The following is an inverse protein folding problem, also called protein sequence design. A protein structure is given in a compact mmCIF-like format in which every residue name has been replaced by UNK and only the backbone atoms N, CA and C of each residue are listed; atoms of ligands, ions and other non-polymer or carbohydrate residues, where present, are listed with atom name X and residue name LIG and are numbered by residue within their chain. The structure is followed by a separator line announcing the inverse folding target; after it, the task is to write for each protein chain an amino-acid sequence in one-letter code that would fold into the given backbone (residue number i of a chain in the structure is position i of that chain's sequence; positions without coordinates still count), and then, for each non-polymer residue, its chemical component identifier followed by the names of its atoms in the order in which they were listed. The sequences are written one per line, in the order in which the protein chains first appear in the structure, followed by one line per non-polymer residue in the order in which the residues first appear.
data_IF_343137271758
#
_entry.id   IF_343137271758
#
_cell.length_a   1.000
_cell.length_b   1.000
_cell.length_c   1.000
_cell.angle_alpha   90.00
_cell.angle_beta   90.00
_cell.angle_gamma   90.00
#
_symmetry.space_group_name_H-M   'P 1'
#
loop_
_entity.id
_entity.type
_entity.pdbx_description
1 polymer ?
#
# COMPACT_ATOMS: atom_id res chain seq x y z
N UNK A 1 -2.03 49.48 -41.97
CA UNK A 1 -2.62 49.60 -40.67
C UNK A 1 -2.10 48.61 -39.80
N UNK A 2 -1.03 48.37 -38.73
CA UNK A 2 -0.76 47.77 -38.07
C UNK A 2 -1.51 47.25 -36.79
N UNK A 3 -2.91 46.44 -36.61
CA UNK A 3 -3.16 45.98 -35.39
C UNK A 3 -2.67 45.09 -34.50
N UNK A 4 -1.62 45.27 -33.80
CA UNK A 4 -1.35 44.84 -32.70
C UNK A 4 -1.83 45.09 -31.42
N UNK A 5 -3.20 43.71 -31.49
CA UNK A 5 -3.21 43.45 -30.07
C UNK A 5 -2.50 42.75 -29.08
N UNK A 6 -2.33 43.58 -27.92
CA UNK A 6 -1.94 43.25 -26.50
C UNK A 6 -2.31 42.69 -25.98
N UNK A 7 -2.45 41.24 -26.10
CA UNK A 7 -3.19 40.75 -25.04
C UNK A 7 -2.63 40.77 -23.48
N UNK A 8 -3.14 41.53 -22.76
CA UNK A 8 -2.36 41.51 -21.55
C UNK A 8 -3.53 40.55 -20.67
N UNK A 9 -2.57 39.35 -20.26
CA UNK A 9 -3.12 38.40 -19.10
C UNK A 9 -3.43 39.62 -17.89
N UNK A 10 -4.50 39.17 -17.91
CA UNK A 10 -4.95 39.50 -16.13
C UNK A 10 -3.61 39.02 -14.98
N UNK A 11 -3.49 40.37 -14.27
CA UNK A 11 -2.53 40.69 -12.94
C UNK A 11 -3.49 39.51 -11.85
N UNK A 12 -2.71 37.92 -12.21
CA UNK A 12 -3.12 37.07 -11.06
C UNK A 12 -3.08 35.63 -11.52
N UNK A 13 -2.83 35.02 -12.19
CA UNK A 13 -2.98 34.16 -12.73
C UNK A 13 -1.30 33.70 -12.79
N UNK A 14 -1.07 33.38 -11.64
CA UNK A 14 0.62 32.49 -11.21
C UNK A 14 0.37 31.49 -12.45
N UNK A 15 1.17 31.51 -13.06
CA UNK A 15 1.16 30.11 -14.18
C UNK A 15 1.68 28.68 -12.95
N UNK A 16 0.36 27.69 -12.93
CA UNK A 16 0.69 26.32 -12.24
C UNK A 16 2.00 26.26 -12.70
N UNK A 17 3.16 26.17 -11.80
CA UNK A 17 4.40 26.38 -11.63
C UNK A 17 4.71 24.59 -12.02
N UNK A 18 5.31 25.08 -13.56
CA UNK A 18 5.74 23.21 -14.40
C UNK A 18 6.50 22.34 -12.85
N UNK A 19 5.92 21.33 -12.34
CA UNK A 19 6.80 20.51 -11.56
C UNK A 19 8.17 20.61 -12.92
N UNK A 20 8.91 20.48 -12.50
CA UNK A 20 10.66 20.29 -12.82
C UNK A 20 10.98 19.03 -12.51
N UNK A 21 11.57 18.09 -13.49
CA UNK A 21 11.82 16.59 -13.39
C UNK A 21 12.78 16.78 -11.99
N UNK A 22 13.49 17.18 -11.34
CA UNK A 22 13.96 17.85 -10.75
C UNK A 22 13.19 17.41 -9.27
N UNK A 23 11.87 18.25 -8.84
CA UNK A 23 10.79 17.76 -8.47
C UNK A 23 10.14 16.78 -8.20
N UNK A 24 9.85 16.40 -9.03
CA UNK A 24 9.66 14.95 -9.14
C UNK A 24 10.44 13.56 -8.82
N UNK A 25 12.17 13.93 -9.07
CA UNK A 25 12.43 13.06 -8.72
C UNK A 25 13.19 13.22 -7.10
N UNK A 26 12.98 14.25 -6.71
CA UNK A 26 13.13 14.33 -5.16
C UNK A 26 11.67 13.87 -4.59
N UNK A 27 10.63 14.28 -5.21
CA UNK A 27 9.13 13.42 -4.39
C UNK A 27 9.47 12.29 -4.18
N UNK A 28 9.67 11.55 -5.49
CA UNK A 28 9.55 9.75 -5.62
C UNK A 28 10.58 9.33 -4.49
N UNK A 29 12.22 9.89 -4.49
CA UNK A 29 12.22 9.48 -3.46
C UNK A 29 12.37 9.32 -2.44
N UNK A 30 12.02 11.01 -2.15
CA UNK A 30 11.19 10.65 -0.08
C UNK A 30 9.97 9.89 -0.36
N UNK A 31 9.20 9.14 -1.17
CA UNK A 31 8.31 8.47 -1.25
C UNK A 31 8.49 7.01 -1.00
N UNK A 32 9.77 6.46 -2.08
CA UNK A 32 10.24 5.35 -1.88
C UNK A 32 11.34 5.28 -0.22
N UNK A 33 11.92 6.29 0.21
CA UNK A 33 12.59 6.33 1.31
C UNK A 33 11.52 5.84 2.87
N UNK A 34 10.46 6.84 2.31
CA UNK A 34 9.40 6.36 3.71
C UNK A 34 8.97 5.18 3.52
N UNK A 35 8.48 4.62 2.28
CA UNK A 35 8.32 2.94 1.85
C UNK A 35 9.24 2.55 2.76
N UNK A 36 10.64 2.54 2.39
CA UNK A 36 11.72 1.34 2.82
C UNK A 36 11.54 1.26 4.77
N UNK A 37 11.72 2.51 4.78
CA UNK A 37 11.70 3.01 6.70
C UNK A 37 9.89 2.46 6.93
N UNK A 38 9.02 2.50 6.72
CA UNK A 38 7.62 2.10 7.09
C UNK A 38 7.92 0.34 6.89
N UNK A 39 8.67 -0.63 5.86
CA UNK A 39 8.76 -1.68 5.63
C UNK A 39 9.29 -2.16 6.86
N UNK A 40 10.85 -1.39 6.99
CA UNK A 40 11.68 -1.40 7.95
C UNK A 40 11.17 -1.73 9.59
N UNK A 41 10.46 -0.87 9.67
CA UNK A 41 9.21 -0.58 10.72
C UNK A 41 7.96 -1.79 11.36
N UNK A 42 7.12 -2.35 10.08
CA UNK A 42 6.68 -3.21 10.03
C UNK A 42 7.12 -4.77 10.34
N UNK A 43 8.70 -4.95 9.64
CA UNK A 43 9.29 -5.99 9.97
C UNK A 43 10.09 -5.90 11.69
N UNK A 44 10.39 -4.73 12.59
CA UNK A 44 10.54 -5.20 13.78
C UNK A 44 9.06 -5.92 14.45
N UNK A 45 7.76 -5.28 14.14
CA UNK A 45 6.34 -5.20 14.25
C UNK A 45 6.13 -6.74 14.05
N UNK A 46 6.61 -7.07 12.94
CA UNK A 46 6.12 -9.17 12.95
C UNK A 46 7.35 -9.63 13.51
N UNK A 47 8.80 -9.29 14.08
CA UNK A 47 9.74 -10.18 14.79
C UNK A 47 9.12 -9.84 16.19
N UNK A 48 8.47 -8.89 16.74
CA UNK A 48 8.38 -8.71 18.14
C UNK A 48 7.00 -9.68 18.39
N UNK A 49 5.87 -9.66 17.02
CA UNK A 49 4.57 -10.17 17.52
C UNK A 49 4.53 -11.87 17.12
N UNK A 50 5.62 -12.19 16.11
CA UNK A 50 5.78 -13.94 16.33
C UNK A 50 6.55 -14.34 17.52
N UNK A 51 7.89 -13.87 18.17
CA UNK A 51 8.47 -14.09 19.34
C UNK A 51 7.97 -13.58 20.59
N UNK A 52 8.43 -12.28 21.06
CA UNK A 52 8.22 -11.87 22.73
C UNK A 52 7.05 -11.20 23.04
N UNK A 53 6.03 -10.78 22.01
CA UNK A 53 4.97 -10.64 22.03
C UNK A 53 3.54 -11.25 21.69
N UNK A 54 4.24 -12.40 21.25
CA UNK A 54 3.47 -13.59 20.48
C UNK A 54 2.01 -14.04 21.83
N UNK A 55 2.32 -14.26 22.85
CA UNK A 55 1.17 -14.56 24.09
C UNK A 55 0.34 -13.46 24.66
N UNK A 56 0.54 -12.02 24.07
CA UNK A 56 -0.13 -10.74 23.85
C UNK A 56 -0.51 -10.37 22.76
N UNK A 57 -0.32 -10.63 21.68
CA UNK A 57 -0.98 -10.63 20.11
C UNK A 57 -2.07 -11.63 19.77
N UNK A 58 -1.14 -12.76 20.08
CA UNK A 58 -2.19 -14.00 19.22
C UNK A 58 -3.95 -14.18 19.67
N UNK A 59 -4.16 -13.86 21.58
CA UNK A 59 -5.43 -14.27 22.22
C UNK A 59 -6.22 -12.76 21.37
N UNK A 60 -5.31 -12.05 21.33
CA UNK A 60 -5.95 -10.33 21.29
C UNK A 60 -6.04 -9.64 20.07
N UNK A 61 -6.03 -10.72 18.79
CA UNK A 61 -5.83 -10.37 17.45
C UNK A 61 -7.24 -9.56 17.12
N UNK A 62 -8.47 -9.90 17.51
CA UNK A 62 -9.35 -8.52 17.17
C UNK A 62 -8.89 -7.16 18.23
N UNK A 63 -9.07 -7.09 19.10
CA UNK A 63 -8.18 -5.58 19.50
C UNK A 63 -7.17 -5.17 18.52
N UNK A 64 -6.25 -5.80 18.10
CA UNK A 64 -5.04 -5.39 17.34
C UNK A 64 -5.76 -4.82 16.27
N UNK A 65 -6.92 -5.95 15.46
CA UNK A 65 -7.55 -5.44 13.93
C UNK A 65 -8.45 -4.29 14.34
N UNK A 66 -8.81 -3.74 15.40
CA UNK A 66 -9.35 -2.48 16.11
C UNK A 66 -8.83 -1.84 16.08
N UNK A 67 -7.78 -1.86 16.39
CA UNK A 67 -6.17 -0.52 16.75
C UNK A 67 -6.01 0.00 15.31
N UNK A 68 -5.57 -1.33 14.62
CA UNK A 68 -4.86 -1.04 12.87
C UNK A 68 -6.15 -0.34 12.12
N UNK A 69 -7.39 -0.50 12.64
CA UNK A 69 -8.81 0.16 11.73
C UNK A 69 -8.97 1.71 12.20
N UNK A 70 -8.85 2.07 13.35
CA UNK A 70 -8.28 3.46 14.43
C UNK A 70 -7.39 3.75 13.57
N UNK A 71 -6.33 3.07 13.28
CA UNK A 71 -4.84 3.61 12.96
C UNK A 71 -4.73 4.55 11.48
N UNK A 72 -5.22 3.80 11.02
CA UNK A 72 -6.14 3.82 9.67
C UNK A 72 -6.80 5.36 9.34
N UNK A 73 -7.58 5.51 10.19
CA UNK A 73 -8.16 6.73 10.19
C UNK A 73 -7.41 7.96 10.90
N UNK A 74 -7.26 7.62 11.91
CA UNK A 74 -5.71 8.24 12.40
C UNK A 74 -4.43 8.91 11.47
N UNK A 75 -4.02 8.01 10.71
CA UNK A 75 -3.17 8.10 9.79
C UNK A 75 -3.87 9.04 8.55
N UNK A 76 -5.38 9.15 8.20
CA UNK A 76 -6.24 9.97 7.05
C UNK A 76 -6.01 11.11 7.92
N UNK A 77 -6.33 11.44 9.12
CA UNK A 77 -6.46 12.75 10.01
C UNK A 77 -4.85 13.85 9.96
N UNK A 78 -3.94 12.63 9.91
CA UNK A 78 -2.93 13.23 10.07
C UNK A 78 -2.21 13.69 9.04
N UNK A 79 -2.50 13.08 7.69
CA UNK A 79 -2.02 12.95 6.40
C UNK A 79 -1.50 14.50 6.27
N UNK A 80 -2.48 15.73 6.27
CA UNK A 80 -1.81 17.04 6.15
C UNK A 80 -1.02 17.82 7.57
N UNK A 81 -0.70 17.28 8.62
CA UNK A 81 -0.09 17.58 9.87
C UNK A 81 1.62 16.86 9.53
N UNK A 82 2.35 18.28 9.53
CA UNK A 82 3.59 17.76 9.56
C UNK A 82 4.36 16.96 10.70
N UNK A 83 4.59 15.90 10.42
CA UNK A 83 5.51 15.54 12.23
C UNK A 83 4.72 14.67 12.43
N UNK A 84 3.40 14.54 12.82
CA UNK A 84 2.10 14.04 13.21
C UNK A 84 2.00 12.84 12.11
N UNK A 85 1.90 13.27 10.70
CA UNK A 85 2.15 12.11 9.69
C UNK A 85 2.80 10.69 9.77
N UNK A 86 3.83 10.88 10.17
CA UNK A 86 5.14 10.01 9.99
C UNK A 86 4.87 9.23 11.31
N UNK A 87 4.44 9.84 12.33
CA UNK A 87 4.11 9.14 13.54
C UNK A 87 3.16 8.11 13.09
N UNK A 88 1.96 9.04 12.67
CA UNK A 88 1.10 7.98 12.34
C UNK A 88 1.38 6.76 11.10
N UNK A 89 2.03 7.01 10.46
CA UNK A 89 2.49 6.23 9.71
C UNK A 89 3.45 4.78 10.06
N UNK A 90 4.36 5.46 10.98
CA UNK A 90 4.74 4.00 11.57
C UNK A 90 4.57 3.37 12.64
N UNK A 91 3.78 4.20 13.49
CA UNK A 91 2.56 3.65 14.57
C UNK A 91 1.66 2.07 13.84
N UNK A 92 0.98 2.83 12.32
CA UNK A 92 0.00 1.89 11.89
C UNK A 92 1.02 0.53 11.47
N UNK A 93 2.30 1.02 10.87
CA UNK A 93 3.00 0.00 9.59
C UNK A 93 3.47 -0.77 11.28
N UNK A 94 4.24 -0.04 12.27
CA UNK A 94 4.53 -1.27 13.44
C UNK A 94 3.16 -2.50 13.96
N UNK A 95 2.17 -1.74 14.26
CA UNK A 95 1.00 -2.15 14.57
C UNK A 95 0.19 -3.62 13.05
N UNK A 96 0.61 -3.03 12.24
CA UNK A 96 0.50 -3.96 11.23
C UNK A 96 1.25 -5.10 11.47
N UNK A 97 2.75 -4.69 11.71
CA UNK A 97 3.62 -6.02 11.64
C UNK A 97 3.77 -7.02 12.77
N UNK A 98 2.95 -6.33 14.05
CA UNK A 98 2.88 -7.18 15.28
C UNK A 98 1.50 -8.00 14.93
N UNK A 99 0.25 -7.37 14.25
CA UNK A 99 -0.59 -8.46 14.25
C UNK A 99 0.19 -9.53 12.78
N UNK A 100 0.79 -9.66 11.72
CA UNK A 100 1.14 -10.42 11.41
C UNK A 100 1.96 -11.87 12.04
N UNK A 101 2.66 -11.23 12.97
CA UNK A 101 3.50 -11.59 14.04
C UNK A 101 3.10 -13.30 14.18
N UNK A 102 1.98 -13.60 14.56
CA UNK A 102 1.48 -14.97 15.41
C UNK A 102 1.35 -15.61 14.07
N UNK A 103 0.77 -14.56 12.52
CA UNK A 103 0.56 -16.12 11.20
C UNK A 103 2.30 -16.19 10.81
N UNK A 104 3.18 -15.41 10.76
CA UNK A 104 4.48 -15.67 10.75
C UNK A 104 5.16 -16.62 11.65
N UNK A 105 4.65 -16.87 12.61
CA UNK A 105 5.27 -17.55 13.93
C UNK A 105 4.30 -19.49 13.29
N UNK A 106 2.98 -19.53 13.22
CA UNK A 106 2.34 -20.09 12.13
C UNK A 106 3.03 -20.83 10.88
N UNK A 107 3.15 -20.02 10.16
CA UNK A 107 3.94 -20.86 8.72
C UNK A 107 5.35 -21.04 8.70
N UNK A 108 5.86 -20.17 9.72
CA UNK A 108 7.94 -20.43 9.58
C UNK A 108 8.05 -19.54 8.79
N UNK A 109 9.24 -19.35 9.38
CA UNK A 109 10.46 -18.10 9.11
C UNK A 109 10.89 -18.52 6.92
N UNK A 110 11.07 -19.92 6.78
CA UNK A 110 11.20 -20.17 5.50
C UNK A 110 9.99 -19.59 4.49
N UNK A 111 8.90 -20.13 4.82
CA UNK A 111 8.11 -19.58 4.04
C UNK A 111 7.46 -17.92 3.86
N UNK A 112 7.96 -17.07 5.12
CA UNK A 112 7.48 -15.87 4.83
C UNK A 112 8.88 -15.34 4.39
N UNK A 113 9.94 -15.80 4.48
CA UNK A 113 10.92 -15.59 3.40
C UNK A 113 10.94 -15.43 2.16
N UNK A 114 10.35 -16.47 1.15
CA UNK A 114 9.96 -17.26 0.48
C UNK A 114 8.92 -16.11 -0.14
N UNK A 115 7.67 -15.73 0.38
CA UNK A 115 6.57 -14.96 0.35
C UNK A 115 7.16 -13.83 -0.01
N UNK A 116 7.76 -13.24 1.31
CA UNK A 116 8.71 -11.59 0.82
C UNK A 116 9.07 -11.76 -0.17
N UNK A 117 10.16 -12.69 -0.63
CA UNK A 117 10.97 -12.56 -1.47
C UNK A 117 9.92 -12.16 -3.14
N UNK A 118 9.03 -13.31 -3.27
CA UNK A 118 8.44 -13.56 -4.46
C UNK A 118 7.91 -11.88 -4.61
N UNK A 119 7.22 -11.42 -3.79
CA UNK A 119 6.47 -10.11 -3.51
C UNK A 119 7.03 -8.87 -4.03
N UNK A 120 8.90 -9.08 -3.13
CA UNK A 120 9.58 -8.37 -3.98
C UNK A 120 10.37 -8.33 -5.24
N UNK A 121 10.21 -9.10 -5.74
CA UNK A 121 10.51 -9.50 -6.89
C UNK A 121 9.63 -8.97 -7.84
N UNK A 122 8.40 -9.30 -7.52
CA UNK A 122 6.88 -9.18 -8.54
C UNK A 122 7.00 -7.85 -8.40
N UNK A 123 7.19 -7.24 -7.04
CA UNK A 123 6.68 -5.29 -6.80
C UNK A 123 7.98 -4.98 -7.85
N UNK A 124 9.00 -4.67 -8.31
CA UNK A 124 10.20 -4.38 -8.87
C UNK A 124 10.15 -4.82 -9.80
N UNK A 125 9.48 -6.00 -10.54
CA UNK A 125 9.61 -6.27 -11.92
C UNK A 125 8.83 -5.74 -12.65
N UNK A 126 7.72 -5.68 -11.85
CA UNK A 126 6.28 -4.67 -12.67
C UNK A 126 5.95 -3.03 -12.24
N UNK A 127 6.80 -2.78 -11.18
CA UNK A 127 7.06 -1.39 -11.83
C UNK A 127 7.91 -0.83 -12.49
N UNK A 128 9.12 -1.70 -12.67
CA UNK A 128 10.09 -1.67 -13.71
C UNK A 128 9.17 -2.01 -15.55
N UNK A 129 8.43 -2.57 -15.42
CA UNK A 129 7.95 -2.65 -16.66
C UNK A 129 6.83 -1.51 -16.98
N UNK A 130 6.19 -0.75 -15.63
CA UNK A 130 5.83 0.26 -16.03
C UNK A 130 6.39 1.43 -16.56
N UNK A 131 7.45 1.78 -15.87
CA UNK A 131 8.90 2.29 -16.07
C UNK A 131 8.89 2.87 -17.37
N UNK A 132 9.35 1.50 -17.62
CA UNK A 132 9.83 1.35 -18.81
C UNK A 132 8.77 1.49 -20.33
N UNK A 133 7.92 0.33 -20.47
CA UNK A 133 6.77 0.60 -21.26
C UNK A 133 6.39 2.31 -21.59
N UNK A 134 6.53 2.66 -20.25
CA UNK A 134 5.14 4.48 -20.21
C UNK A 134 3.77 3.94 -20.51
N UNK A 135 3.39 2.65 -20.69
CA UNK A 135 1.65 2.45 -20.57
C UNK A 135 1.03 2.87 -19.35
N UNK A 136 0.18 3.63 -19.78
CA UNK A 136 -0.91 3.72 -18.98
C UNK A 136 -2.37 2.84 -18.80
N UNK A 137 -2.11 2.50 -17.18
CA UNK A 137 -3.08 1.43 -16.35
C UNK A 137 -4.07 2.26 -16.29
N UNK A 138 -4.34 3.01 -16.09
CA UNK A 138 -5.85 4.27 -15.91
C UNK A 138 -7.45 3.48 -15.68
N UNK A 139 -7.38 2.54 -16.97
CA UNK A 139 -8.05 2.41 -17.59
C UNK A 139 -8.90 1.04 -16.50
N UNK A 140 -7.70 0.61 -15.89
CA UNK A 140 -7.89 0.07 -15.17
C UNK A 140 -8.84 -0.48 -13.54
N UNK A 141 -8.75 1.00 -13.10
CA UNK A 141 -9.29 1.65 -12.01
C UNK A 141 -10.25 0.95 -10.98
N UNK A 142 -11.74 0.88 -12.41
CA UNK A 142 -13.24 0.62 -12.30
C UNK A 142 -13.12 -0.93 -11.65
N UNK A 143 -12.38 -1.76 -12.61
CA UNK A 143 -11.89 -3.15 -12.65
C UNK A 143 -11.57 -3.49 -11.05
N UNK A 144 -10.22 -3.24 -10.74
CA UNK A 144 -9.23 -3.16 -9.65
C UNK A 144 -10.46 -3.01 -8.55
N UNK A 145 -11.20 -1.69 -8.35
CA UNK A 145 -12.22 -1.26 -7.18
C UNK A 145 -12.86 -2.70 -7.13
N UNK A 146 -13.44 -2.71 -8.02
CA UNK A 146 -14.81 -3.84 -8.23
C UNK A 146 -14.24 -5.31 -7.40
N UNK A 147 -12.98 -5.89 -8.20
CA UNK A 147 -12.29 -6.76 -7.99
C UNK A 147 -12.12 -7.22 -6.33
N UNK A 148 -11.75 -5.85 -5.89
CA UNK A 148 -11.31 -5.92 -4.63
C UNK A 148 -12.28 -5.78 -3.50
N UNK A 149 -13.62 -5.16 -3.82
CA UNK A 149 -14.63 -5.86 -3.09
C UNK A 149 -14.95 -6.64 -3.09
N UNK A 150 -15.49 -7.62 -4.40
CA UNK A 150 -15.41 -9.24 -4.38
C UNK A 150 -14.42 -10.00 -3.43
N UNK A 151 -13.18 -9.57 -3.60
CA UNK A 151 -12.66 -10.28 -2.65
C UNK A 151 -12.12 -10.25 -1.43
N UNK A 152 -12.47 -8.82 -0.70
CA UNK A 152 -13.08 -8.55 0.46
C UNK A 152 -14.79 -9.02 0.84
N UNK A 153 -15.65 -9.17 0.02
CA UNK A 153 -17.05 -9.56 0.59
C UNK A 153 -16.50 -11.14 0.59
N UNK A 154 -16.01 -11.94 -0.35
CA UNK A 154 -15.79 -13.08 -0.95
C UNK A 154 -15.21 -13.68 0.10
N UNK A 155 -14.02 -13.00 0.95
CA UNK A 155 -13.43 -13.76 1.90
C UNK A 155 -13.63 -13.44 2.95
N UNK A 156 -14.66 -12.82 3.57
CA UNK A 156 -15.75 -12.61 4.52
C UNK A 156 -16.66 -13.54 4.92
N UNK A 157 -17.47 -14.12 3.18
CA UNK A 157 -18.34 -15.13 3.90
C UNK A 157 -17.74 -16.53 3.64
N UNK A 158 -16.12 -16.40 2.83
CA UNK A 158 -15.45 -17.65 3.24
C UNK A 158 -15.05 -18.05 4.65
N UNK A 159 -14.77 -16.90 5.37
CA UNK A 159 -14.41 -16.45 6.99
C UNK A 159 -15.26 -17.33 7.62
N UNK A 160 -16.77 -17.18 7.26
CA UNK A 160 -18.02 -16.71 8.36
C UNK A 160 -18.65 -18.15 8.10
N UNK A 161 -18.76 -18.37 6.41
CA UNK A 161 -19.72 -19.50 6.32
C UNK A 161 -19.49 -19.96 5.22
N UNK A 162 -18.63 -20.13 4.29
CA UNK A 162 -18.33 -21.52 3.43
C UNK A 162 -17.10 -22.00 4.38
N UNK A 163 -16.35 -21.48 4.89
CA UNK A 163 -14.61 -22.15 5.34
C UNK A 163 -13.92 -23.34 4.52
N UNK A 164 -14.81 -22.73 3.09
CA UNK A 164 -13.88 -24.15 1.67
C UNK A 164 -11.89 -23.86 1.81
N UNK A 165 -11.39 -24.76 2.06
CA UNK A 165 -9.98 -24.75 1.63
C UNK A 165 -9.79 -24.34 0.44
N UNK A 166 -10.30 -25.05 -1.03
CA UNK A 166 -10.26 -24.38 -2.32
C UNK A 166 -10.91 -23.02 -2.77
N UNK A 167 -11.89 -22.66 -1.57
CA UNK A 167 -12.08 -21.07 -2.29
C UNK A 167 -10.90 -20.42 -1.59
N UNK A 168 -10.44 -20.78 -0.21
CA UNK A 168 -9.32 -20.13 0.04
C UNK A 168 -7.85 -19.67 -0.94
N UNK A 169 -7.73 -21.44 -1.33
CA UNK A 169 -6.80 -20.84 -2.96
C UNK A 169 -7.12 -20.24 -3.77
N UNK A 170 -8.40 -20.51 -4.26
CA UNK A 170 -9.14 -19.44 -5.45
C UNK A 170 -8.71 -17.73 -5.23
N UNK A 171 -9.29 -17.51 -3.84
CA UNK A 171 -8.85 -15.83 -3.37
C UNK A 171 -7.52 -15.65 -3.46
N UNK A 172 -6.76 -16.31 -3.09
CA UNK A 172 -5.52 -16.39 -2.69
C UNK A 172 -4.81 -16.09 -4.62
N UNK A 173 -4.98 -17.25 -5.30
CA UNK A 173 -4.70 -16.74 -6.56
C UNK A 173 -5.37 -15.22 -6.96
N UNK A 174 -6.49 -14.82 -7.08
CA UNK A 174 -7.01 -13.86 -7.35
C UNK A 174 -6.41 -12.70 -6.60
N UNK A 175 -6.23 -12.59 -5.32
CA UNK A 175 -5.29 -11.88 -4.82
C UNK A 175 -4.36 -11.31 -5.30
N UNK A 176 -3.34 -12.21 -5.43
CA UNK A 176 -1.93 -11.82 -6.13
C UNK A 176 -2.20 -10.95 -7.40
N UNK A 177 -3.07 -11.89 -8.44
CA UNK A 177 -3.67 -11.18 -9.67
C UNK A 177 -3.59 -9.74 -9.82
N UNK A 178 -5.12 -9.68 -8.70
CA UNK A 178 -5.69 -8.06 -8.42
C UNK A 178 -4.40 -7.37 -7.92
N UNK A 179 -3.39 -7.44 -7.03
CA UNK A 179 -2.62 -7.01 -6.23
C UNK A 179 -1.22 -6.39 -7.22
N UNK A 180 -1.19 -7.37 -8.35
CA UNK A 180 -0.33 -6.93 -9.37
C UNK A 180 -0.79 -6.23 -10.33
N UNK A 181 -2.12 -6.05 -11.12
CA UNK A 181 -2.63 -4.81 -11.17
C UNK A 181 -2.74 -3.70 -10.51
N UNK A 182 -3.30 -3.48 -9.09
CA UNK A 182 -2.62 -2.30 -8.72
C UNK A 182 -1.23 -1.60 -8.80
N UNK A 183 -0.58 -2.58 -8.38
CA UNK A 183 1.24 -2.49 -8.73
C UNK A 183 0.75 -1.26 -9.88
N UNK A 184 0.56 -1.82 -11.17
CA UNK A 184 0.76 -1.47 -12.34
C UNK A 184 0.03 0.03 -12.52
N UNK A 185 -1.17 0.03 -11.89
CA UNK A 185 -1.94 1.10 -11.88
C UNK A 185 -1.42 2.48 -11.04
N UNK A 186 -1.20 1.73 -9.92
CA UNK A 186 -0.65 3.13 -8.96
C UNK A 186 0.41 3.44 -9.37
N UNK A 187 1.80 2.74 -9.96
CA UNK A 187 2.93 2.96 -10.78
C UNK A 187 2.88 3.87 -12.17
N UNK A 188 1.79 3.52 -12.79
CA UNK A 188 1.75 4.51 -14.08
C UNK A 188 0.97 5.80 -13.68
N UNK A 189 0.47 6.13 -12.38
CA UNK A 189 -0.57 7.15 -12.20
C UNK A 189 0.60 8.37 -11.17
#
# INVERSE_FOLDING_TARGET
MRFGSTTTLPRGVTPAASVTTTDRLVFIKKVYSLLAMSMGTAAIGAYLGSGPLLLLVAPNMMLFFILQIALIFFASFAARKPGLNMVALFSFTTVSGLTLGPLLYQVGPSIAAEAFALTAITFAGLSMYVVYSKKDFSFMSGFLMTGLIVLVVGGLLNMFFIQSGMMHFVMSGASVLLFSGFILYDTSN
#
